data_IF_876079331749
#
_entry.id   IF_876079331749
#
_cell.length_a   1.000
_cell.length_b   1.000
_cell.length_c   1.000
_cell.angle_alpha   90.00
_cell.angle_beta   90.00
_cell.angle_gamma   90.00
#
_symmetry.space_group_name_H-M   'P 1'
#
loop_
_entity.id
_entity.type
_entity.pdbx_description
1 polymer ?
#
# COMPACT_ATOMS: atom_id res chain seq x y z
N UNK A 1 -3.98 -24.84 -0.91
CA UNK A 1 -6.00 -24.61 -0.56
C UNK A 1 -6.15 -23.09 -0.24
N UNK A 2 -5.73 -23.20 1.34
CA UNK A 2 -5.67 -21.85 1.88
C UNK A 2 -5.73 -20.46 0.94
N UNK A 3 -3.75 -20.91 0.45
CA UNK A 3 -3.00 -20.08 -0.78
C UNK A 3 -4.02 -19.58 -1.43
N UNK A 4 -4.41 -20.89 -2.34
CA UNK A 4 -4.89 -20.51 -3.43
C UNK A 4 -5.83 -20.18 -4.19
N UNK A 5 -6.86 -20.50 -3.07
CA UNK A 5 -8.24 -19.47 -2.75
C UNK A 5 -7.96 -18.02 -2.23
N UNK A 6 -7.00 -17.31 -1.61
CA UNK A 6 -6.32 -16.23 -1.73
C UNK A 6 -5.88 -15.45 -3.20
N UNK A 7 -5.26 -16.19 -3.80
CA UNK A 7 -4.28 -16.28 -4.88
C UNK A 7 -5.44 -15.64 -5.60
N UNK A 8 -6.39 -17.09 -6.17
CA UNK A 8 -7.85 -16.77 -6.93
C UNK A 8 -8.30 -15.38 -6.55
N UNK A 9 -8.69 -14.26 -5.17
CA UNK A 9 -9.23 -14.10 -5.22
C UNK A 9 -8.88 -12.47 -5.50
N UNK A 10 -7.77 -12.64 -4.91
CA UNK A 10 -6.65 -11.50 -5.24
C UNK A 10 -6.52 -11.17 -6.73
N UNK A 11 -6.18 -12.12 -7.83
CA UNK A 11 -6.16 -12.28 -8.51
C UNK A 11 -7.85 -11.85 -9.65
N UNK A 12 -8.70 -12.48 -9.15
CA UNK A 12 -10.33 -11.73 -9.74
C UNK A 12 -10.73 -10.62 -9.52
N UNK A 13 -9.85 -10.02 -8.61
CA UNK A 13 -10.30 -8.68 -7.96
C UNK A 13 -9.42 -7.26 -8.35
N UNK A 14 -8.21 -7.97 -8.63
CA UNK A 14 -7.03 -7.30 -9.54
C UNK A 14 -6.17 -6.35 -8.68
N UNK A 15 -6.41 -7.39 -6.96
CA UNK A 15 -5.73 -6.46 -5.68
C UNK A 15 -4.45 -5.67 -5.45
N UNK A 16 -3.97 -6.91 -6.15
CA UNK A 16 -2.29 -5.92 -6.60
C UNK A 16 -1.76 -4.89 -7.54
N UNK A 17 -2.88 -4.65 -8.46
CA UNK A 17 -2.46 -3.95 -9.22
C UNK A 17 -3.17 -2.87 -9.09
N UNK A 18 -4.79 -2.35 -8.44
CA UNK A 18 -5.42 -1.75 -7.51
C UNK A 18 -4.66 -0.83 -6.55
N UNK A 19 -3.62 -1.73 -5.74
CA UNK A 19 -2.97 -0.89 -4.34
C UNK A 19 -1.71 -0.55 -5.06
N UNK A 20 -1.19 -0.70 -6.40
CA UNK A 20 -0.03 0.10 -6.78
C UNK A 20 -0.57 1.29 -7.43
N UNK A 21 -2.19 1.24 -8.10
CA UNK A 21 -2.74 2.46 -8.69
C UNK A 21 -2.94 3.65 -7.46
N UNK A 22 -3.57 3.09 -6.58
CA UNK A 22 -3.50 3.91 -5.31
C UNK A 22 -2.54 4.15 -4.66
N UNK A 23 -1.07 3.67 -4.34
CA UNK A 23 -0.42 4.33 -4.10
C UNK A 23 -0.21 5.53 -4.52
N UNK A 24 0.10 5.10 -6.06
CA UNK A 24 0.49 6.28 -6.52
C UNK A 24 -0.67 7.51 -6.53
N UNK A 25 -1.48 7.39 -6.10
CA UNK A 25 -2.52 8.74 -6.15
C UNK A 25 -2.30 9.25 -4.44
N UNK A 26 -2.41 8.23 -3.35
CA UNK A 26 -2.02 8.49 -2.17
C UNK A 26 -0.29 9.61 -2.02
N UNK A 27 0.77 8.72 -2.88
CA UNK A 27 1.58 9.40 -2.74
C UNK A 27 1.77 11.09 -3.32
N UNK A 28 1.06 11.09 -4.28
CA UNK A 28 0.67 12.22 -5.21
C UNK A 28 0.41 13.40 -4.41
N UNK A 29 -1.17 12.66 -3.78
CA UNK A 29 -1.16 13.69 -2.63
C UNK A 29 -0.47 13.84 -1.61
N UNK A 30 0.23 13.15 -1.04
CA UNK A 30 1.68 13.64 -0.05
C UNK A 30 2.37 14.35 -0.11
N UNK A 31 3.21 14.53 -1.88
CA UNK A 31 3.88 15.18 -2.12
C UNK A 31 3.28 16.44 -2.30
N UNK A 32 1.67 16.72 -2.34
CA UNK A 32 1.34 18.41 -2.93
C UNK A 32 0.44 18.76 -1.39
N UNK A 33 0.12 17.95 -0.38
CA UNK A 33 -1.26 18.28 0.41
C UNK A 33 -0.42 19.28 1.89
N UNK A 34 -0.93 20.49 1.93
CA UNK A 34 -0.36 21.65 2.88
C UNK A 34 0.12 20.84 4.38
N UNK A 35 -0.64 20.22 4.41
CA UNK A 35 -0.16 18.92 5.56
C UNK A 35 1.09 18.02 5.60
N UNK A 36 1.24 17.55 4.33
CA UNK A 36 2.17 16.39 4.61
C UNK A 36 3.89 16.64 3.47
N UNK A 37 3.53 18.12 2.88
CA UNK A 37 3.93 18.50 1.29
C UNK A 37 5.80 19.02 2.42
N UNK A 38 5.77 19.41 3.24
CA UNK A 38 6.88 19.57 4.34
C UNK A 38 7.81 18.92 4.79
N UNK A 39 6.64 17.89 5.67
CA UNK A 39 7.15 16.37 5.85
C UNK A 39 8.49 15.59 4.28
N UNK A 40 7.04 15.63 3.81
CA UNK A 40 7.99 14.77 2.68
C UNK A 40 9.48 15.70 1.50
N UNK A 41 9.48 16.75 2.01
CA UNK A 41 10.56 17.72 1.63
C UNK A 41 11.89 17.20 2.62
N UNK A 42 11.48 16.90 4.06
CA UNK A 42 12.68 16.89 4.85
C UNK A 42 13.05 15.53 4.30
N UNK A 43 12.13 13.88 4.29
CA UNK A 43 12.35 12.73 3.67
C UNK A 43 13.08 12.82 2.13
N UNK A 44 13.45 14.33 1.11
CA UNK A 44 13.41 14.44 0.01
C UNK A 44 12.72 13.78 -1.10
N UNK A 45 11.41 13.69 -0.76
CA UNK A 45 10.67 13.21 -1.77
C UNK A 45 10.18 14.43 -2.31
N UNK A 46 9.82 14.63 -3.58
CA UNK A 46 9.74 16.16 -4.24
C UNK A 46 8.97 15.43 -5.73
N UNK A 47 8.79 14.32 -5.90
CA UNK A 47 8.69 13.37 -7.45
C UNK A 47 8.65 12.05 -7.41
N UNK A 48 8.18 11.30 -8.09
CA UNK A 48 7.41 10.10 -8.34
C UNK A 48 8.81 9.19 -9.08
N UNK A 49 9.73 9.94 -9.43
CA UNK A 49 11.04 9.18 -9.92
C UNK A 49 11.92 9.32 -8.77
N UNK A 50 11.77 9.13 -7.82
CA UNK A 50 12.61 9.03 -6.46
C UNK A 50 12.15 7.72 -5.62
N UNK A 51 10.82 7.13 -5.91
CA UNK A 51 10.65 6.51 -5.21
C UNK A 51 10.73 4.93 -6.02
N UNK A 52 10.89 4.12 -5.68
CA UNK A 52 10.50 2.67 -5.72
C UNK A 52 9.82 2.07 -5.11
N UNK A 53 8.74 0.90 -5.52
CA UNK A 53 7.58 0.57 -4.96
C UNK A 53 7.53 -0.45 -5.29
N UNK A 54 7.73 -2.02 -4.23
CA UNK A 54 7.86 -3.03 -4.81
C UNK A 54 6.69 -3.96 -3.90
N UNK A 55 6.07 -4.85 -4.16
CA UNK A 55 5.21 -5.87 -3.96
C UNK A 55 5.97 -6.52 -2.20
N UNK A 56 5.75 -6.72 -1.50
CA UNK A 56 5.89 -6.93 -0.18
C UNK A 56 5.10 -8.36 0.00
N UNK A 57 3.70 -8.44 -0.45
CA UNK A 57 2.94 -9.37 -0.23
C UNK A 57 1.35 -9.48 -0.24
N UNK A 58 0.34 -10.16 -0.11
CA UNK A 58 -0.61 -9.94 0.29
C UNK A 58 -1.16 -11.22 1.60
N UNK A 59 -2.11 -10.90 2.19
CA UNK A 59 -2.33 -11.45 3.81
C UNK A 59 -4.24 -11.72 3.49
N UNK A 60 -4.73 -12.86 4.12
CA UNK A 60 -5.64 -12.91 4.70
C UNK A 60 -5.74 -12.41 6.66
N UNK A 61 -6.32 -11.50 6.58
CA UNK A 61 -6.27 -11.26 8.15
C UNK A 61 -7.30 -11.53 8.88
N UNK A 62 -7.20 -12.10 9.63
CA UNK A 62 -8.16 -12.42 10.95
C UNK A 62 -8.82 -11.23 11.94
N UNK A 63 -9.12 -10.28 12.34
CA UNK A 63 -9.17 -8.91 13.16
C UNK A 63 -10.42 -8.90 13.73
N UNK A 64 -10.46 -9.16 15.33
CA UNK A 64 -10.99 -9.27 16.22
C UNK A 64 -11.37 -7.66 16.35
N UNK A 65 -10.16 -6.52 16.45
CA UNK A 65 -10.10 -4.98 16.36
C UNK A 65 -11.06 -4.46 15.22
N UNK A 66 -11.12 -5.25 14.43
CA UNK A 66 -11.49 -4.48 13.13
C UNK A 66 -13.53 -5.17 13.21
N UNK A 67 -13.59 -6.41 13.57
CA UNK A 67 -14.41 -6.57 13.60
C UNK A 67 -14.77 -7.30 12.53
N UNK A 68 -13.81 -7.57 11.51
CA UNK A 68 -14.40 -8.05 10.59
C UNK A 68 -12.93 -8.77 9.93
N UNK A 69 -13.06 -9.81 8.62
CA UNK A 69 -12.23 -10.66 8.43
C UNK A 69 -11.59 -9.58 6.83
N UNK A 70 -10.38 -9.39 6.45
CA UNK A 70 -10.15 -8.95 5.21
C UNK A 70 -8.78 -9.31 4.41
N UNK A 71 -8.57 -8.88 3.35
CA UNK A 71 -7.08 -9.07 2.67
C UNK A 71 -6.20 -7.47 2.71
N UNK A 72 -5.49 -7.85 3.52
CA UNK A 72 -4.44 -6.99 3.28
C UNK A 72 -3.00 -7.27 2.04
N UNK A 73 -2.83 -6.40 1.29
CA UNK A 73 -2.13 -5.89 -0.21
C UNK A 73 -0.88 -5.10 0.37
N UNK A 74 0.11 -5.39 0.21
CA UNK A 74 0.99 -4.47 1.59
C UNK A 74 2.33 -4.43 0.17
N UNK A 75 2.44 -3.31 0.04
CA UNK A 75 3.91 -2.42 -0.53
C UNK A 75 5.39 -1.79 0.13
N UNK A 76 6.01 -2.12 0.28
CA UNK A 76 7.21 -1.68 0.73
C UNK A 76 7.78 -0.63 -0.52
N UNK A 77 8.48 0.44 -0.23
CA UNK A 77 8.32 2.03 -0.64
C UNK A 77 9.92 2.02 -0.05
N UNK A 78 10.80 2.09 -1.03
CA UNK A 78 12.28 2.47 -1.06
C UNK A 78 12.46 3.89 -1.65
N UNK A 79 13.42 4.59 -1.30
CA UNK A 79 13.78 5.74 -2.23
C UNK A 79 14.84 4.99 -3.17
N UNK A 80 14.99 5.09 -4.39
CA UNK A 80 15.55 5.02 -5.52
C UNK A 80 16.89 5.10 -5.29
N UNK A 81 17.47 3.47 -5.64
CA UNK A 81 19.22 3.44 -5.08
C UNK A 81 19.40 3.71 -3.78
N UNK A 82 18.35 3.80 -2.74
CA UNK A 82 18.68 3.65 -1.27
C UNK A 82 18.32 2.21 -1.17
N UNK A 83 18.91 2.04 0.01
CA UNK A 83 18.43 0.68 1.26
C UNK A 83 18.73 1.45 2.32
N UNK A 84 18.01 1.46 3.69
CA UNK A 84 16.58 0.24 3.49
C UNK A 84 15.52 0.96 2.89
N UNK A 85 14.41 0.74 3.27
CA UNK A 85 13.14 0.50 3.13
C UNK A 85 12.58 2.28 3.78
N UNK A 86 12.12 3.08 4.05
CA UNK A 86 12.00 3.92 4.63
C UNK A 86 10.04 4.19 4.85
N UNK A 87 9.46 3.44 3.80
CA UNK A 87 7.86 3.48 4.38
C UNK A 87 7.38 2.15 3.60
N UNK A 88 6.09 2.06 4.62
CA UNK A 88 5.01 1.21 4.06
C UNK A 88 3.69 1.23 3.52
N UNK A 89 3.03 1.04 1.88
CA UNK A 89 2.10 1.07 2.06
C UNK A 89 0.83 -0.04 1.80
N UNK A 90 -0.16 0.12 2.19
CA UNK A 90 -1.40 -1.05 2.63
C UNK A 90 -2.37 -0.42 2.22
N UNK A 91 -3.18 -1.19 1.37
CA UNK A 91 -4.64 -1.75 1.00
C UNK A 91 -5.37 -2.22 2.29
N UNK A 92 -6.63 -2.39 2.57
CA UNK A 92 -7.53 -3.15 3.52
C UNK A 92 -8.79 -3.45 1.90
N UNK A 93 -8.76 -4.60 1.77
CA UNK A 93 -9.85 -5.03 0.95
C UNK A 93 -10.46 -5.92 1.93
N UNK A 94 -12.03 -5.72 1.63
CA UNK A 94 -13.07 -6.77 2.29
C UNK A 94 -13.17 -8.16 0.95
N UNK A 95 -13.46 -9.40 1.27
CA UNK A 95 -13.66 -10.52 0.24
C UNK A 95 -14.10 -10.82 -0.72
N UNK A 96 -14.99 -9.78 -1.22
CA UNK A 96 -15.62 -9.19 -2.22
C UNK A 96 -14.65 -8.38 -3.02
N UNK A 97 -13.84 -7.80 -2.72
CA UNK A 97 -12.74 -6.72 -3.40
C UNK A 97 -12.77 -5.71 -3.39
N UNK A 98 -13.94 -5.07 -2.45
CA UNK A 98 -13.87 -3.73 -2.38
C UNK A 98 -12.99 -3.23 -1.59
N UNK A 99 -12.37 -2.08 -2.06
CA UNK A 99 -11.34 -1.19 -1.04
C UNK A 99 -11.77 -0.70 0.12
N UNK A 100 -11.87 -0.70 1.02
CA UNK A 100 -12.33 -0.36 2.33
C UNK A 100 -11.55 1.21 2.85
N UNK A 101 -10.08 0.61 3.02
CA UNK A 101 -9.34 1.67 3.34
C UNK A 101 -7.77 1.43 2.47
N UNK A 102 -6.90 2.55 2.96
CA UNK A 102 -5.50 2.23 2.57
C UNK A 102 -4.74 3.32 3.78
N UNK A 103 -3.18 3.28 4.11
CA UNK A 103 -2.91 3.11 4.44
C UNK A 103 -1.26 3.80 4.08
N UNK A 104 -0.33 4.90 4.31
CA UNK A 104 0.86 5.36 3.86
C UNK A 104 1.73 5.28 5.29
N UNK A 105 2.61 4.71 5.65
CA UNK A 105 3.11 4.97 7.00
C UNK A 105 4.66 5.16 6.79
N UNK A 106 5.61 6.25 7.15
CA UNK A 106 7.33 6.13 7.28
C UNK A 106 7.52 5.47 8.10
N UNK A 107 8.75 4.57 8.26
CA UNK A 107 8.95 3.89 9.02
C UNK A 107 10.42 4.25 9.73
#
# INVERSE_FOLDING_TARGET
MLRDELDEIVERYDLVKRTFDSFWVCFENYLTDDITREESREYGLTDKDQVEVRLYGYSFVVSKKFSRDFIKVDLDVYQKDSSPEFAEYYCIYSLDGECEDDYFVMT
#
